data_IF_698329839190
#
_entry.id   IF_698329839190
#
_cell.length_a   1.000
_cell.length_b   1.000
_cell.length_c   1.000
_cell.angle_alpha   90.00
_cell.angle_beta   90.00
_cell.angle_gamma   90.00
#
_symmetry.space_group_name_H-M   'P 1'
#
loop_
_entity.id
_entity.type
_entity.pdbx_description
1 polymer ?
#
# COMPACT_ATOMS: atom_id res chain seq x y z
N UNK A 1 10.80 23.39 22.27
CA UNK A 1 9.55 23.82 21.76
C UNK A 1 8.38 24.11 23.12
N UNK A 2 7.62 25.39 22.13
CA UNK A 2 6.54 25.89 22.98
C UNK A 2 4.93 25.18 22.46
N UNK A 3 4.41 23.87 23.23
CA UNK A 3 2.91 23.47 23.23
C UNK A 3 2.02 24.19 23.77
N UNK A 4 1.15 24.15 22.80
CA UNK A 4 -0.27 25.06 22.91
C UNK A 4 -1.39 23.85 23.74
N UNK A 5 -2.54 24.36 24.20
CA UNK A 5 -3.44 22.88 24.53
C UNK A 5 -4.15 22.58 23.06
N UNK A 6 -4.11 21.08 23.44
CA UNK A 6 -4.81 20.65 22.05
C UNK A 6 -4.03 20.14 20.74
N UNK A 7 -3.70 20.05 19.60
CA UNK A 7 -3.50 19.04 18.79
C UNK A 7 -2.24 20.28 18.53
N UNK A 8 -0.93 20.05 18.14
CA UNK A 8 0.12 20.36 17.68
C UNK A 8 1.01 20.31 16.72
N UNK A 9 1.33 20.46 15.51
CA UNK A 9 2.32 19.75 14.63
C UNK A 9 3.29 20.53 14.61
N UNK A 10 4.54 19.44 14.53
CA UNK A 10 6.08 20.11 14.17
C UNK A 10 6.73 19.27 12.98
N UNK A 11 7.53 20.03 12.22
CA UNK A 11 8.36 19.43 11.44
C UNK A 11 10.17 19.49 11.75
N UNK A 12 10.56 18.47 12.04
CA UNK A 12 11.77 18.28 12.63
C UNK A 12 12.94 17.92 11.79
N UNK A 13 13.49 19.01 10.60
CA UNK A 13 14.59 18.40 9.74
C UNK A 13 15.72 17.93 10.29
N UNK A 14 15.95 16.77 9.53
CA UNK A 14 16.89 16.14 10.47
C UNK A 14 18.34 15.38 8.87
N UNK A 15 19.19 15.50 8.96
CA UNK A 15 20.36 14.71 7.48
C UNK A 15 21.05 13.57 8.27
N UNK A 16 20.60 12.85 7.65
CA UNK A 16 21.41 11.61 7.38
C UNK A 16 23.12 11.74 6.73
N UNK A 17 24.20 11.61 7.20
CA UNK A 17 25.25 11.81 6.67
C UNK A 17 26.02 10.72 5.29
N UNK A 18 26.33 9.63 5.96
CA UNK A 18 26.99 8.42 4.99
C UNK A 18 26.09 7.54 5.73
N UNK A 19 25.27 7.09 4.53
CA UNK A 19 23.84 5.81 4.84
C UNK A 19 24.09 4.84 3.68
N UNK A 20 23.29 3.23 3.90
CA UNK A 20 23.84 2.28 3.44
C UNK A 20 22.47 2.06 3.04
N UNK A 21 22.05 2.25 1.42
CA UNK A 21 20.28 1.94 1.09
C UNK A 21 20.11 0.33 1.39
N UNK A 22 18.67 0.49 1.39
CA UNK A 22 17.39 -0.40 1.10
C UNK A 22 17.69 -1.29 0.10
N UNK A 23 17.54 -2.41 -0.10
CA UNK A 23 17.46 -3.07 -1.53
C UNK A 23 16.17 -4.25 -1.11
N UNK A 24 15.74 -4.43 -2.39
CA UNK A 24 14.87 -5.60 -2.38
C UNK A 24 15.46 -6.91 -2.17
N UNK A 25 14.68 -8.06 -2.18
CA UNK A 25 15.86 -9.39 -1.99
C UNK A 25 16.31 -9.82 -3.88
N UNK A 26 17.39 -9.97 -3.18
CA UNK A 26 18.65 -10.75 -4.61
C UNK A 26 19.19 -9.52 -5.16
N UNK A 27 19.11 -8.16 -4.55
CA UNK A 27 19.35 -6.76 -5.45
C UNK A 27 20.88 -6.13 -3.87
N UNK A 28 20.34 -6.70 -2.43
CA UNK A 28 21.53 -6.11 -1.54
C UNK A 28 21.24 -6.62 -0.36
N UNK A 29 21.81 -5.72 0.32
CA UNK A 29 20.76 -5.72 1.97
C UNK A 29 19.88 -4.80 2.40
N UNK A 30 19.19 -5.69 3.24
CA UNK A 30 17.38 -5.33 3.57
C UNK A 30 18.21 -4.05 4.88
N UNK A 31 18.89 -3.07 5.04
CA UNK A 31 19.27 -2.48 5.25
C UNK A 31 18.15 -1.20 6.39
N UNK A 32 18.04 -1.23 7.64
CA UNK A 32 17.11 -0.51 8.65
C UNK A 32 18.19 0.45 9.49
N UNK A 33 16.93 1.41 9.88
CA UNK A 33 17.47 2.19 10.45
C UNK A 33 16.36 2.98 11.72
N UNK A 34 16.68 2.36 12.96
CA UNK A 34 15.71 2.84 14.34
C UNK A 34 15.79 5.14 14.06
N UNK A 35 14.77 5.25 13.71
CA UNK A 35 14.48 6.63 14.31
C UNK A 35 13.41 6.61 15.39
N UNK A 36 13.60 7.09 16.48
CA UNK A 36 13.16 7.74 17.64
C UNK A 36 13.30 9.08 17.97
N UNK A 37 11.89 9.16 17.90
CA UNK A 37 11.46 10.42 18.60
C UNK A 37 10.85 10.35 19.96
N UNK A 38 11.61 11.20 20.66
CA UNK A 38 11.19 11.65 22.38
C UNK A 38 10.81 12.87 22.90
N UNK A 39 9.93 13.36 23.30
CA UNK A 39 9.47 14.38 23.93
C UNK A 39 8.88 13.99 25.49
N UNK A 40 10.00 14.95 25.99
CA UNK A 40 9.84 15.61 27.61
C UNK A 40 9.27 16.45 27.60
N UNK A 41 8.31 16.37 29.17
CA UNK A 41 8.37 17.64 29.93
C UNK A 41 8.28 17.62 31.54
N UNK A 42 8.82 17.88 32.20
CA UNK A 42 8.97 18.00 33.36
C UNK A 42 9.19 16.51 33.57
N UNK A 43 8.26 15.38 34.65
CA UNK A 43 8.36 14.27 35.18
C UNK A 43 7.84 13.43 33.52
N UNK A 44 7.18 13.89 32.65
CA UNK A 44 6.48 12.70 31.24
C UNK A 44 7.44 12.79 30.37
N UNK A 45 7.60 11.70 30.15
CA UNK A 45 8.15 11.09 28.69
C UNK A 45 7.50 10.70 27.81
N UNK A 46 7.47 10.47 26.36
CA UNK A 46 6.63 10.09 25.50
C UNK A 46 7.50 9.76 24.49
N UNK A 47 7.26 8.46 23.77
CA UNK A 47 8.46 7.68 22.85
C UNK A 47 7.64 7.36 21.52
N UNK A 48 8.16 7.93 20.63
CA UNK A 48 7.61 7.03 19.08
C UNK A 48 9.15 6.29 18.74
N UNK A 49 8.98 5.58 18.23
CA UNK A 49 9.83 5.08 17.32
C UNK A 49 9.25 4.14 15.76
N UNK A 50 10.44 4.58 14.62
CA UNK A 50 9.81 3.73 13.62
C UNK A 50 11.29 3.04 13.31
N UNK A 51 11.17 1.84 12.31
CA UNK A 51 12.39 1.46 11.85
C UNK A 51 11.80 2.10 10.15
N UNK A 52 13.02 2.42 9.53
CA UNK A 52 12.79 3.26 8.30
C UNK A 52 14.02 2.50 7.35
N UNK A 53 13.72 2.21 6.08
CA UNK A 53 14.46 2.02 5.03
C UNK A 53 15.09 3.06 4.11
N UNK A 54 16.25 3.60 3.70
CA UNK A 54 16.12 4.81 2.85
C UNK A 54 16.88 3.98 1.60
N UNK A 55 15.52 4.66 0.43
CA UNK A 55 15.88 4.15 -0.95
C UNK A 55 15.07 4.95 -2.14
N UNK A 56 15.18 4.84 -2.96
CA UNK A 56 14.40 5.64 -4.19
C UNK A 56 14.20 4.20 -4.70
N UNK A 57 12.51 4.72 -5.48
CA UNK A 57 11.46 3.54 -6.09
C UNK A 57 10.90 5.00 -7.09
N UNK A 58 10.85 4.41 -7.89
CA UNK A 58 10.38 5.23 -9.57
C UNK A 58 9.61 3.84 -10.12
N UNK A 59 8.74 3.96 -10.79
CA UNK A 59 7.34 3.50 -11.71
C UNK A 59 7.87 4.64 -12.34
N UNK A 60 8.11 3.37 -13.79
CA UNK A 60 8.60 4.32 -15.47
C UNK A 60 7.49 3.45 -16.09
N UNK A 61 6.69 4.68 -16.39
CA UNK A 61 5.30 4.24 -17.91
C UNK A 61 5.56 4.99 -18.96
N UNK A 62 6.96 4.83 -19.48
CA UNK A 62 6.91 6.03 -20.42
C UNK A 62 6.33 5.03 -22.00
N UNK A 63 6.21 5.87 -22.75
CA UNK A 63 5.81 5.38 -23.99
C UNK A 63 7.11 4.50 -24.87
N UNK A 64 7.13 3.78 -25.81
CA UNK A 64 7.85 3.15 -26.72
C UNK A 64 6.91 2.97 -27.81
N UNK A 65 7.72 2.44 -28.33
CA UNK A 65 7.42 1.63 -30.01
C UNK A 65 6.28 0.95 -30.25
N UNK A 66 6.21 0.01 -28.96
CA UNK A 66 5.24 -0.80 -28.87
C UNK A 66 3.93 -0.61 -28.09
N UNK A 67 4.18 0.30 -27.24
CA UNK A 67 3.02 0.18 -26.31
C UNK A 67 3.65 1.71 -25.29
N UNK A 68 3.19 1.30 -23.50
CA UNK A 68 3.93 1.55 -22.53
C UNK A 68 4.58 0.96 -21.77
N UNK A 69 5.80 1.19 -21.32
CA UNK A 69 6.93 0.64 -20.29
C UNK A 69 5.97 0.28 -18.98
N UNK A 70 5.93 -0.81 -17.92
CA UNK A 70 5.43 -0.46 -16.79
C UNK A 70 6.43 -1.36 -16.00
N UNK A 71 7.37 -0.77 -15.62
CA UNK A 71 8.04 -1.41 -14.88
C UNK A 71 8.71 -0.34 -13.66
N UNK A 72 9.39 -0.92 -12.53
CA UNK A 72 10.49 -0.48 -11.31
C UNK A 72 11.88 0.14 -11.50
N UNK A 73 12.28 0.99 -11.34
CA UNK A 73 13.85 1.69 -10.79
C UNK A 73 13.54 1.55 -9.16
N UNK A 74 14.52 0.59 -8.65
CA UNK A 74 14.76 0.49 -7.36
C UNK A 74 16.54 1.34 -7.26
N UNK A 75 16.23 2.56 -6.11
CA UNK A 75 17.69 3.01 -6.55
C UNK A 75 18.61 3.48 -7.55
N UNK A 76 17.61 3.90 -8.67
CA UNK A 76 18.15 3.61 -9.93
C UNK A 76 18.11 2.54 -10.87
N UNK A 77 18.18 1.50 -10.38
CA UNK A 77 18.63 0.37 -10.99
C UNK A 77 16.91 -0.39 -11.54
N UNK A 78 16.70 -0.20 -12.83
CA UNK A 78 15.50 -1.21 -13.24
C UNK A 78 15.47 -2.66 -12.55
N UNK A 79 14.25 -2.89 -12.71
CA UNK A 79 14.22 -3.63 -11.51
C UNK A 79 13.10 -4.91 -12.24
N UNK A 80 13.42 -6.24 -12.30
CA UNK A 80 11.61 -6.99 -12.92
C UNK A 80 11.77 -7.59 -11.65
N UNK A 81 10.39 -7.34 -11.27
CA UNK A 81 9.28 -7.97 -10.28
C UNK A 81 9.08 -9.14 -10.32
N UNK A 82 9.49 -10.13 -9.36
CA UNK A 82 9.22 -11.29 -9.45
C UNK A 82 8.00 -12.07 -7.79
N UNK A 83 7.08 -12.61 -7.80
CA UNK A 83 6.07 -12.55 -6.94
C UNK A 83 4.83 -13.14 -7.72
N UNK A 84 4.25 -12.96 -6.29
CA UNK A 84 2.75 -13.85 -6.09
C UNK A 84 1.86 -12.61 -5.66
N UNK A 85 -0.04 -12.86 -5.86
CA UNK A 85 -0.41 -12.21 -5.17
C UNK A 85 -0.95 -12.89 -3.85
N UNK A 86 -0.88 -11.78 -3.18
CA UNK A 86 -1.11 -12.58 -1.30
C UNK A 86 -2.53 -12.22 -1.21
N UNK A 87 -3.43 -13.29 -0.92
CA UNK A 87 -4.73 -13.16 -0.43
C UNK A 87 -4.38 -13.50 1.01
N UNK A 88 -5.75 -12.94 2.36
CA UNK A 88 -5.96 -13.46 3.14
C UNK A 88 -5.93 -14.85 3.48
N UNK A 89 -4.57 -15.03 4.77
CA UNK A 89 -4.46 -16.65 5.08
C UNK A 89 -5.55 -17.68 5.26
N UNK A 90 -6.44 -17.04 6.23
CA UNK A 90 -7.59 -17.87 6.56
C UNK A 90 -8.99 -16.67 6.56
N UNK A 91 -10.16 -17.06 6.31
CA UNK A 91 -11.10 -16.64 6.64
C UNK A 91 -11.40 -15.45 8.03
N UNK A 92 -11.16 -16.61 9.01
CA UNK A 92 -11.04 -15.69 10.47
C UNK A 92 -9.99 -14.97 10.68
N UNK A 93 -9.60 -14.18 10.45
CA UNK A 93 -7.71 -13.22 10.13
C UNK A 93 -7.57 -13.70 11.83
N UNK A 94 -8.26 -13.61 12.96
CA UNK A 94 -7.93 -13.89 14.77
C UNK A 94 -6.65 -15.51 14.60
N UNK A 95 -7.09 -16.71 13.58
CA UNK A 95 -6.55 -17.48 13.52
C UNK A 95 -5.00 -17.12 12.93
N UNK A 96 -4.82 -16.07 12.23
CA UNK A 96 -3.32 -16.01 11.77
C UNK A 96 -2.46 -15.75 12.71
N UNK A 97 -1.57 -16.31 12.78
CA UNK A 97 -0.75 -16.28 13.83
C UNK A 97 0.60 -15.40 13.49
N UNK A 98 1.29 -14.72 13.98
CA UNK A 98 2.59 -13.91 13.60
C UNK A 98 3.40 -15.01 13.03
N UNK A 99 4.02 -16.30 13.54
CA UNK A 99 4.43 -17.45 12.67
C UNK A 99 3.96 -17.58 11.18
N UNK A 100 2.83 -17.50 11.28
CA UNK A 100 2.09 -17.68 9.80
C UNK A 100 2.56 -16.74 8.66
N UNK A 101 2.19 -15.54 9.28
CA UNK A 101 3.12 -14.13 8.56
C UNK A 101 4.50 -14.65 8.10
N UNK A 102 5.22 -15.06 9.27
CA UNK A 102 6.73 -15.32 9.05
C UNK A 102 7.24 -16.62 7.79
N UNK A 103 6.42 -17.49 7.90
CA UNK A 103 6.56 -18.33 7.50
C UNK A 103 6.04 -18.07 5.54
N UNK A 104 4.98 -17.58 5.57
CA UNK A 104 4.99 -17.22 4.06
C UNK A 104 5.78 -16.06 3.34
N UNK A 105 6.20 -15.16 4.32
CA UNK A 105 7.29 -13.92 3.91
C UNK A 105 8.24 -14.61 3.83
N UNK A 106 8.83 -15.69 4.67
CA UNK A 106 10.26 -16.39 4.41
C UNK A 106 10.01 -17.49 3.13
N UNK A 107 8.88 -18.00 2.69
CA UNK A 107 8.47 -19.06 1.72
C UNK A 107 9.14 -18.61 0.05
N UNK A 108 8.65 -16.87 0.57
CA UNK A 108 8.44 -16.02 -0.85
C UNK A 108 9.63 -16.06 -1.07
N UNK A 109 10.85 -15.34 0.08
CA UNK A 109 11.85 -14.81 -0.48
C UNK A 109 13.20 -15.89 -0.64
N UNK A 110 12.44 -17.37 -0.07
CA UNK A 110 13.34 -18.59 -0.68
C UNK A 110 13.37 -19.46 -2.06
N UNK A 111 11.88 -18.71 -2.71
CA UNK A 111 10.97 -19.01 -3.79
C UNK A 111 12.11 -17.70 -4.83
N UNK A 112 12.93 -17.46 -4.42
CA UNK A 112 13.66 -15.31 -5.12
C UNK A 112 12.69 -14.88 -5.22
N UNK A 113 11.83 -14.35 -5.03
CA UNK A 113 10.58 -13.05 -5.15
C UNK A 113 11.21 -12.14 -4.51
N UNK A 114 11.01 -10.75 -5.00
CA UNK A 114 11.38 -9.68 -4.24
C UNK A 114 10.24 -8.81 -4.77
N UNK A 115 8.66 -8.85 -4.68
CA UNK A 115 7.31 -8.53 -4.79
C UNK A 115 6.49 -9.30 -4.07
N UNK A 116 5.21 -8.66 -3.77
CA UNK A 116 4.13 -8.81 -3.08
C UNK A 116 3.26 -8.69 -2.92
N UNK A 117 1.74 -8.86 -3.89
CA UNK A 117 0.98 -7.61 -3.87
C UNK A 117 -0.07 -8.26 -3.18
N UNK A 118 -0.51 -7.32 -2.41
CA UNK A 118 -2.02 -7.36 -1.42
C UNK A 118 -2.85 -6.93 -1.99
N UNK A 119 -3.79 -7.99 -2.16
CA UNK A 119 -4.70 -8.22 -3.31
C UNK A 119 -6.09 -7.26 -2.72
N UNK A 120 -6.85 -6.69 -3.41
CA UNK A 120 -7.85 -5.73 -2.86
C UNK A 120 -9.51 -6.31 -2.26
N UNK A 121 -9.27 -7.29 -2.96
CA UNK A 121 -10.37 -8.69 -2.29
C UNK A 121 -9.94 -9.00 -1.19
N UNK A 122 -9.18 -8.48 -0.28
CA UNK A 122 -8.73 -9.04 1.09
C UNK A 122 -9.01 -8.14 1.96
N UNK A 123 -8.10 -7.71 2.93
CA UNK A 123 -7.60 -6.65 3.93
C UNK A 123 -6.34 -6.19 4.08
N UNK A 124 -6.25 -5.11 4.73
CA UNK A 124 -5.11 -4.33 4.60
C UNK A 124 -4.60 -4.97 5.81
N UNK A 125 -2.88 -5.66 5.45
CA UNK A 125 -2.42 -6.56 6.70
C UNK A 125 -2.01 -5.71 7.99
N UNK A 126 -1.83 -6.26 8.89
CA UNK A 126 -1.17 -6.30 10.24
C UNK A 126 -0.24 -5.47 9.92
N UNK A 127 0.39 -4.53 11.02
CA UNK A 127 1.80 -3.58 10.93
C UNK A 127 3.26 -5.02 10.68
N UNK A 128 3.21 -6.09 10.89
CA UNK A 128 4.03 -7.10 11.36
C UNK A 128 4.04 -7.53 9.79
N UNK A 129 3.35 -7.76 8.72
CA UNK A 129 3.40 -7.99 7.79
C UNK A 129 3.91 -6.90 7.28
N UNK A 130 4.52 -5.47 7.17
CA UNK A 130 4.91 -4.74 6.25
C UNK A 130 6.43 -4.95 6.85
N UNK A 131 6.57 -5.00 8.53
CA UNK A 131 7.45 -4.93 8.98
C UNK A 131 8.41 -6.73 8.16
N UNK A 132 7.94 -7.29 8.31
CA UNK A 132 8.06 -8.73 7.31
C UNK A 132 9.21 -8.37 6.19
N UNK A 133 8.08 -7.76 5.57
CA UNK A 133 8.45 -7.31 4.32
C UNK A 133 9.94 -6.35 4.28
N UNK A 134 9.70 -5.16 4.77
CA UNK A 134 10.90 -4.79 5.11
C UNK A 134 12.00 -5.44 5.33
N UNK A 135 12.09 -6.32 6.33
CA UNK A 135 13.04 -7.25 7.03
C UNK A 135 13.43 -8.37 6.09
N UNK A 136 13.28 -8.57 5.15
CA UNK A 136 13.05 -9.64 4.42
C UNK A 136 13.17 -9.60 2.76
N UNK A 137 13.05 -8.01 2.03
CA UNK A 137 13.13 -6.84 0.99
C UNK A 137 11.98 -7.51 -0.10
N UNK A 138 10.95 -7.80 0.68
CA UNK A 138 9.84 -7.75 -0.54
C UNK A 138 9.52 -6.69 -0.69
N UNK A 139 9.43 -6.05 -1.91
CA UNK A 139 8.30 -4.89 -2.25
C UNK A 139 7.36 -5.40 -2.13
N UNK A 140 6.16 -4.19 -1.97
CA UNK A 140 4.48 -4.37 -1.39
C UNK A 140 3.88 -3.46 -2.74
N UNK A 141 2.91 -4.30 -3.36
CA UNK A 141 1.85 -3.55 -3.87
C UNK A 141 0.78 -3.44 -3.51
N UNK A 142 0.59 -2.67 -2.58
CA UNK A 142 -1.13 -2.64 -2.24
C UNK A 142 -2.30 -2.01 -3.12
N UNK A 143 -3.11 -3.03 -3.24
CA UNK A 143 -4.21 -2.48 -3.34
C UNK A 143 -4.71 -1.75 -2.23
N UNK A 144 -5.87 -0.68 -2.57
CA UNK A 144 -7.05 -0.16 -1.92
C UNK A 144 -8.00 -1.51 -1.84
N UNK A 145 -8.83 -1.92 -0.70
CA UNK A 145 -9.53 -2.93 -0.85
C UNK A 145 -11.08 -2.99 -1.58
N UNK A 146 -10.94 -3.10 -3.18
CA UNK A 146 -11.63 -2.54 -3.82
C UNK A 146 -11.53 -3.87 -4.86
N UNK A 147 -12.34 -4.68 -4.88
CA UNK A 147 -12.42 -6.01 -6.18
C UNK A 147 -13.59 -6.57 -6.62
N UNK A 148 -14.34 -6.57 -7.97
CA UNK A 148 -15.38 -7.49 -7.96
C UNK A 148 -16.49 -7.27 -7.24
N UNK A 149 -16.48 -6.11 -6.93
CA UNK A 149 -18.18 -5.82 -6.74
C UNK A 149 -18.51 -4.12 -6.88
N UNK A 150 -19.71 -3.94 -7.51
CA UNK A 150 -19.90 -2.40 -7.72
C UNK A 150 -20.24 -1.57 -5.63
N UNK A 151 -19.66 -0.85 -5.97
CA UNK A 151 -19.36 0.29 -4.63
C UNK A 151 -20.66 1.01 -4.62
N UNK A 152 -21.48 1.67 -3.28
CA UNK A 152 -22.12 2.59 -3.76
C UNK A 152 -21.45 4.07 -3.86
N UNK A 153 -22.18 4.77 -4.62
CA UNK A 153 -21.89 6.32 -5.13
C UNK A 153 -22.15 7.39 -3.70
N UNK A 154 -23.00 6.97 -2.89
CA UNK A 154 -23.17 8.15 -2.24
C UNK A 154 -22.13 8.62 -0.97
N UNK A 155 -22.40 9.77 -0.92
CA UNK A 155 -21.32 10.82 -0.35
C UNK A 155 -21.12 10.35 1.23
N UNK A 156 -21.81 9.63 1.70
CA UNK A 156 -21.46 9.15 3.27
C UNK A 156 -20.64 7.74 2.79
N UNK A 157 -20.58 6.99 2.26
CA UNK A 157 -20.13 5.93 1.58
C UNK A 157 -18.67 6.37 1.15
N UNK A 158 -18.42 7.19 0.51
CA UNK A 158 -17.04 7.99 -0.15
C UNK A 158 -16.63 8.59 0.89
N UNK A 159 -16.98 9.28 1.72
CA UNK A 159 -16.18 9.88 3.04
C UNK A 159 -15.61 8.83 3.95
N UNK A 160 -16.33 7.36 3.96
CA UNK A 160 -15.88 6.43 4.82
C UNK A 160 -14.54 5.97 3.93
N UNK A 161 -14.82 5.84 2.87
CA UNK A 161 -13.83 4.88 2.12
C UNK A 161 -12.09 6.60 2.29
N UNK A 162 -12.69 7.70 1.90
CA UNK A 162 -11.95 8.50 2.13
C UNK A 162 -11.12 8.00 3.89
N UNK A 163 -11.65 8.46 4.51
CA UNK A 163 -11.04 8.07 5.70
C UNK A 163 -10.59 6.94 6.51
N UNK A 164 -10.62 6.06 5.61
CA UNK A 164 -10.32 4.85 5.55
C UNK A 164 -8.84 4.50 4.88
N UNK A 165 -9.08 4.99 3.59
CA UNK A 165 -7.48 5.66 2.75
C UNK A 165 -6.73 6.41 3.67
N UNK A 166 -6.70 7.34 3.71
CA UNK A 166 -6.27 8.53 4.75
C UNK A 166 -5.36 7.22 6.21
N UNK A 167 -5.97 6.96 6.39
CA UNK A 167 -5.41 6.22 7.85
C UNK A 167 -4.76 5.36 7.58
N UNK A 168 -4.56 4.48 6.48
CA UNK A 168 -3.96 3.44 6.04
C UNK A 168 -3.10 3.64 5.43
N UNK A 169 -3.03 4.98 4.34
CA UNK A 169 -1.43 5.33 3.90
C UNK A 169 -0.87 5.71 5.03
N UNK A 170 -1.38 6.81 5.63
CA UNK A 170 -0.48 6.80 7.08
C UNK A 170 0.17 5.85 7.75
N UNK A 171 -0.51 4.90 8.00
CA UNK A 171 0.13 3.69 8.74
C UNK A 171 1.29 3.46 7.99
N UNK A 172 0.84 2.79 6.35
CA UNK A 172 2.14 2.39 5.93
C UNK A 172 3.33 2.62 5.39
N UNK A 173 2.64 4.02 4.63
CA UNK A 173 3.71 5.12 3.86
C UNK A 173 5.04 4.88 3.94
N UNK A 174 5.74 4.63 5.61
CA UNK A 174 7.10 4.61 5.95
C UNK A 174 7.66 3.68 6.13
N UNK A 175 6.97 2.71 5.03
CA UNK A 175 7.50 1.31 4.82
C UNK A 175 8.68 1.32 3.94
N UNK A 176 9.70 0.63 3.39
CA UNK A 176 10.64 0.99 2.52
C UNK A 176 10.32 0.00 1.69
N UNK A 177 9.46 -1.11 2.08
CA UNK A 177 9.10 -2.27 1.21
C UNK A 177 7.85 -1.88 0.58
N UNK A 178 6.77 -0.47 0.74
CA UNK A 178 5.90 0.08 0.03
C UNK A 178 6.40 0.70 -1.57
N UNK A 179 5.95 0.01 -2.62
CA UNK A 179 6.51 0.27 -3.43
C UNK A 179 5.05 0.90 -4.89
N UNK A 180 3.72 0.31 -4.38
CA UNK A 180 3.19 1.31 -5.16
C UNK A 180 1.72 1.10 -4.37
N UNK A 181 0.94 1.99 -4.77
CA UNK A 181 -0.30 1.94 -4.22
C UNK A 181 -1.41 1.73 -5.55
N UNK A 182 -2.63 0.66 -5.51
CA UNK A 182 -3.58 0.68 -6.58
C UNK A 182 -5.16 0.62 -6.28
N UNK A 183 -5.36 1.65 -7.14
CA UNK A 183 -6.69 1.83 -6.71
C UNK A 183 -8.04 0.87 -6.64
N UNK A 184 -7.83 -0.45 -7.30
CA UNK A 184 -8.89 -1.28 -7.38
C UNK A 184 -8.37 -2.28 -8.32
N UNK A 185 -8.89 -3.74 -7.95
CA UNK A 185 -8.55 -5.00 -8.43
C UNK A 185 -9.74 -5.03 -9.88
N UNK A 186 -9.23 -4.60 -10.96
CA UNK A 186 -10.85 -5.49 -11.87
C UNK A 186 -12.00 -4.12 -12.12
N UNK A 187 -12.40 -4.03 -10.72
CA UNK A 187 -13.76 -3.16 -10.99
C UNK A 187 -14.12 -2.59 -12.18
N UNK A 188 -12.88 -1.69 -12.91
CA UNK A 188 -12.91 -0.46 -14.09
C UNK A 188 -13.55 -1.62 -15.16
N UNK A 189 -12.33 -2.55 -15.35
CA UNK A 189 -12.65 -3.47 -16.12
C UNK A 189 -13.56 -4.44 -16.42
N UNK A 190 -14.23 -4.76 -15.23
CA UNK A 190 -15.75 -5.09 -15.18
C UNK A 190 -16.71 -4.24 -15.15
N UNK A 191 -16.70 -3.13 -15.17
CA UNK A 191 -17.67 -2.05 -15.85
C UNK A 191 -17.76 -2.19 -17.61
N UNK A 192 -16.79 -1.87 -17.88
CA UNK A 192 -16.74 -1.36 -19.29
C UNK A 192 -16.56 -2.97 -20.21
N UNK A 193 -16.03 -3.99 -19.79
CA UNK A 193 -15.87 -5.10 -20.36
C UNK A 193 -16.00 -6.04 -19.95
N UNK A 194 -17.02 -6.33 -19.03
CA UNK A 194 -17.63 -7.94 -18.51
C UNK A 194 -19.01 -7.29 -18.46
N UNK A 195 -19.89 -6.59 -19.39
CA UNK A 195 -20.80 -6.36 -19.43
C UNK A 195 -21.85 -5.96 -18.22
N UNK A 196 -21.30 -5.43 -17.29
CA UNK A 196 -21.95 -4.74 -15.93
C UNK A 196 -22.49 -3.66 -15.69
N UNK A 197 -21.71 -2.51 -16.77
CA UNK A 197 -22.79 -1.37 -17.26
C UNK A 197 -24.09 -1.86 -17.80
N UNK A 198 -24.08 -2.37 -18.64
CA UNK A 198 -24.94 -3.10 -19.93
C UNK A 198 -25.57 -3.92 -18.81
N UNK A 199 -25.55 -4.79 -18.28
CA UNK A 199 -26.59 -5.11 -17.00
C UNK A 199 -27.30 -4.29 -15.97
N UNK A 200 -26.71 -3.48 -15.81
CA UNK A 200 -27.42 -2.74 -14.68
C UNK A 200 -28.55 -1.73 -15.74
N UNK A 201 -28.11 -0.99 -16.44
CA UNK A 201 -28.74 -0.30 -17.74
C UNK A 201 -29.87 -0.88 -18.11
N UNK A 202 -30.13 -1.89 -18.45
CA UNK A 202 -31.00 -2.78 -19.10
C UNK A 202 -31.58 -3.54 -17.76
N UNK A 203 -31.10 -3.63 -16.96
CA UNK A 203 -32.55 -4.09 -15.18
C UNK A 203 -32.56 -3.24 -14.34
N UNK A 204 -32.20 -1.84 -14.63
CA UNK A 204 -32.23 -0.83 -13.71
C UNK A 204 -32.53 0.19 -14.18
N UNK A 205 -31.62 1.10 -14.53
CA UNK A 205 -31.54 2.23 -15.17
C UNK A 205 -30.57 3.03 -15.48
N UNK A 206 -30.56 3.91 -16.35
CA UNK A 206 -29.01 4.76 -16.97
C UNK A 206 -28.66 5.80 -16.09
N UNK A 207 -29.85 5.83 -14.81
CA UNK A 207 -29.39 7.29 -13.71
C UNK A 207 -28.30 6.46 -12.64
N UNK A 208 -29.22 4.74 -12.63
CA UNK A 208 -28.47 4.16 -11.60
C UNK A 208 -26.52 3.46 -11.99
N UNK A 209 -26.89 3.58 -13.55
CA UNK A 209 -25.16 3.15 -14.01
C UNK A 209 -24.68 4.37 -13.33
N UNK A 210 -24.89 5.70 -13.66
CA UNK A 210 -24.12 6.58 -13.85
C UNK A 210 -23.44 7.11 -12.16
N UNK A 211 -24.74 6.91 -11.24
CA UNK A 211 -24.26 6.75 -10.35
C UNK A 211 -23.10 5.70 -9.41
N UNK A 212 -22.84 4.68 -9.92
CA UNK A 212 -22.41 3.50 -9.59
C UNK A 212 -20.55 4.14 -10.54
N UNK A 213 -20.86 4.46 -11.62
CA UNK A 213 -19.77 5.08 -12.61
C UNK A 213 -18.86 6.34 -11.57
N UNK A 214 -19.62 7.36 -10.84
CA UNK A 214 -19.81 8.81 -10.39
C UNK A 214 -18.56 8.09 -9.25
N UNK A 215 -18.90 6.81 -8.14
CA UNK A 215 -18.35 5.93 -7.40
C UNK A 215 -16.56 5.61 -7.60
N UNK A 216 -16.64 5.01 -8.80
CA UNK A 216 -15.77 4.49 -9.62
C UNK A 216 -14.76 5.56 -9.43
N UNK A 217 -15.00 7.09 -10.53
CA UNK A 217 -14.05 7.83 -10.89
C UNK A 217 -13.92 8.50 -9.60
N UNK A 218 -14.89 8.84 -8.54
CA UNK A 218 -13.96 9.49 -6.93
C UNK A 218 -12.88 8.25 -6.60
N UNK A 219 -13.19 7.55 -6.22
CA UNK A 219 -12.62 6.01 -5.51
C UNK A 219 -11.13 6.19 -6.16
N UNK A 220 -11.15 5.86 -7.82
CA UNK A 220 -9.97 5.92 -8.08
C UNK A 220 -8.92 6.76 -9.19
N UNK A 221 -9.62 7.83 -8.78
CA UNK A 221 -8.91 9.01 -9.59
C UNK A 221 -8.49 9.88 -8.42
N UNK A 222 -9.66 9.94 -7.46
CA UNK A 222 -9.18 11.17 -6.36
C UNK A 222 -8.58 10.73 -5.04
N UNK A 223 -8.34 9.62 -4.37
CA UNK A 223 -7.47 9.11 -3.69
C UNK A 223 -6.19 8.36 -4.02
#
# INVERSE_FOLDING_TARGET
>A
VHLKKGNNKFSIPFKIGEFERWWPNGMGSQKLYDARLEISHENYISEASKSIGLRTIELVTQKDSIGNNFFFKINGIPTFMKGVNYIPQDVFLPRVKDSDYENIISAAVDANMNMIRVWGGGVYEKDLFYELCDKYGLLVWQDFMFACAMYPGNDSYLKSVEEEAIYNVKRIRNHPSLALWCGNNEVLSAWENWGWKKGVIENQSQEIADTIFKAYDQIFHKI
#
